data_IF_113334239931
#
_entry.id   IF_113334239931
#
_cell.length_a   1.000
_cell.length_b   1.000
_cell.length_c   1.000
_cell.angle_alpha   90.00
_cell.angle_beta   90.00
_cell.angle_gamma   90.00
#
_symmetry.space_group_name_H-M   'P 1'
#
loop_
_entity.id
_entity.type
_entity.pdbx_description
1 polymer ?
#
# COMPACT_ATOMS: atom_id res chain seq x y z
N UNK A 1 42.78 -2.42 -3.33
CA UNK A 1 42.04 -3.18 -4.55
C UNK A 1 41.49 -3.88 -4.27
N UNK A 2 40.08 -3.36 -4.12
CA UNK A 2 38.62 -3.91 -4.11
C UNK A 2 38.29 -5.05 -5.39
N UNK A 3 37.67 -5.84 -5.07
CA UNK A 3 36.97 -6.89 -6.60
C UNK A 3 35.63 -6.14 -6.72
N UNK A 4 34.93 -6.22 -8.05
CA UNK A 4 33.64 -5.92 -8.16
C UNK A 4 32.55 -7.11 -7.42
N UNK A 5 31.68 -6.32 -7.32
CA UNK A 5 30.34 -7.13 -6.79
C UNK A 5 29.49 -7.50 -8.14
N UNK A 6 29.83 -8.40 -8.75
CA UNK A 6 29.49 -8.93 -9.99
C UNK A 6 29.16 -10.53 -10.41
N UNK A 7 29.16 -11.63 -8.99
CA UNK A 7 28.84 -12.62 -9.43
C UNK A 7 27.93 -13.63 -8.58
N UNK A 8 26.82 -12.93 -8.34
CA UNK A 8 25.63 -13.88 -7.64
C UNK A 8 24.20 -14.10 -8.34
N UNK A 9 24.65 -14.60 -9.55
CA UNK A 9 23.29 -14.83 -10.30
C UNK A 9 23.55 -16.08 -10.93
N UNK A 10 23.30 -17.42 -10.34
CA UNK A 10 22.51 -18.38 -10.93
C UNK A 10 22.27 -19.24 -9.77
N UNK A 11 21.27 -19.65 -9.39
CA UNK A 11 20.42 -21.04 -9.02
C UNK A 11 19.14 -21.09 -8.66
N UNK A 12 18.48 -21.32 -9.34
CA UNK A 12 16.78 -21.59 -9.12
C UNK A 12 16.44 -22.91 -8.77
N UNK A 13 15.51 -22.31 -7.22
CA UNK A 13 15.49 -23.83 -6.60
C UNK A 13 14.81 -22.98 -5.07
N UNK A 14 13.48 -23.33 -5.36
CA UNK A 14 12.61 -22.53 -3.68
C UNK A 14 13.29 -22.97 -1.88
N UNK A 15 14.37 -22.00 -1.98
CA UNK A 15 14.63 -22.02 -0.85
C UNK A 15 13.61 -20.44 -0.25
N UNK A 16 13.30 -20.53 0.92
CA UNK A 16 12.67 -19.44 1.48
C UNK A 16 14.39 -18.77 2.34
N UNK A 17 14.05 -17.59 1.78
CA UNK A 17 15.06 -16.47 2.34
C UNK A 17 15.35 -16.32 3.86
N UNK A 18 16.71 -16.76 4.31
CA UNK A 18 16.40 -16.53 5.68
C UNK A 18 15.55 -14.85 6.63
N UNK A 19 15.16 -15.58 7.53
CA UNK A 19 14.83 -14.14 8.31
C UNK A 19 15.72 -13.63 8.81
N UNK A 20 15.82 -12.53 7.91
CA UNK A 20 17.48 -11.82 8.21
C UNK A 20 16.49 -10.42 8.82
N UNK A 21 16.35 -10.19 10.44
CA UNK A 21 15.55 -8.93 10.86
C UNK A 21 15.89 -7.44 10.11
N UNK A 22 15.06 -6.74 9.89
CA UNK A 22 15.34 -5.48 9.21
C UNK A 22 16.51 -4.79 10.01
N UNK A 23 17.33 -3.85 9.10
CA UNK A 23 18.39 -2.80 10.10
C UNK A 23 17.57 -2.18 10.87
N UNK A 24 18.33 -1.40 11.87
CA UNK A 24 18.04 -0.33 12.50
C UNK A 24 16.88 1.10 11.77
N UNK A 25 16.78 1.64 11.97
CA UNK A 25 16.22 2.86 11.28
C UNK A 25 16.92 4.04 11.58
N UNK A 26 17.52 5.00 10.65
CA UNK A 26 18.34 5.93 11.42
C UNK A 26 17.76 7.74 10.83
N UNK A 27 17.83 8.62 11.26
CA UNK A 27 17.11 9.65 10.78
C UNK A 27 17.14 10.39 10.21
N UNK A 28 18.44 9.93 8.63
CA UNK A 28 18.12 10.15 7.39
C UNK A 28 17.05 9.43 6.55
N UNK A 29 16.48 8.56 6.99
CA UNK A 29 15.16 7.81 6.17
C UNK A 29 14.27 8.23 6.30
N UNK A 30 13.40 7.60 4.87
CA UNK A 30 11.86 8.20 4.89
C UNK A 30 11.48 6.77 4.84
N UNK A 31 10.24 6.81 5.74
CA UNK A 31 9.61 5.57 6.18
C UNK A 31 8.29 4.86 5.20
N UNK A 32 8.07 4.83 4.83
CA UNK A 32 6.64 4.51 4.16
C UNK A 32 5.77 3.38 4.78
N UNK A 33 4.84 2.75 5.14
CA UNK A 33 4.33 2.40 6.28
C UNK A 33 2.83 2.26 5.01
N UNK A 34 2.61 0.61 4.49
CA UNK A 34 0.91 0.21 4.32
C UNK A 34 0.39 -0.01 5.63
N UNK A 35 -1.23 -0.14 5.48
CA UNK A 35 -1.64 -0.25 6.58
C UNK A 35 -2.27 -1.74 6.79
N UNK A 36 -2.95 -2.03 6.07
CA UNK A 36 -4.18 -3.34 5.83
C UNK A 36 -2.81 -4.59 6.18
N UNK A 37 -2.78 -5.30 7.32
CA UNK A 37 -2.06 -6.27 7.29
C UNK A 37 -0.40 -5.72 7.69
N UNK A 38 -0.32 -5.17 7.44
CA UNK A 38 1.25 -4.06 7.90
C UNK A 38 0.81 -3.59 9.16
N UNK A 39 0.56 -2.52 9.62
CA UNK A 39 0.29 -1.59 11.09
C UNK A 39 -1.38 -2.41 11.72
N UNK A 40 -2.12 -2.97 10.94
CA UNK A 40 -3.24 -3.55 11.62
C UNK A 40 -3.64 -5.03 10.52
N UNK A 41 -4.04 -5.89 11.19
CA UNK A 41 -4.51 -7.20 11.35
C UNK A 41 -5.28 -7.23 9.53
N UNK A 42 -5.12 -8.00 9.39
CA UNK A 42 -6.45 -8.25 8.16
C UNK A 42 -7.88 -8.74 8.44
N UNK A 43 -8.64 -8.42 8.45
CA UNK A 43 -9.87 -8.49 9.19
C UNK A 43 -11.11 -8.65 7.39
N UNK A 44 -12.31 -8.98 8.25
CA UNK A 44 -13.08 -9.24 7.27
C UNK A 44 -13.86 -8.60 7.24
N UNK A 45 -14.48 -7.95 8.07
CA UNK A 45 -14.93 -6.71 8.34
C UNK A 45 -13.96 -5.34 7.89
N UNK A 46 -13.92 -4.39 6.90
CA UNK A 46 -12.76 -3.41 7.07
C UNK A 46 -13.02 -2.22 7.50
N UNK A 47 -14.15 -2.01 8.43
CA UNK A 47 -14.52 -0.96 8.90
C UNK A 47 -14.04 -1.34 10.73
N UNK A 48 -13.76 -2.51 11.32
CA UNK A 48 -13.48 -2.93 12.38
C UNK A 48 -11.91 -2.89 12.65
N UNK A 49 -11.07 -2.07 11.16
CA UNK A 49 -9.23 -2.03 11.41
C UNK A 49 -9.07 -0.96 11.33
N UNK A 50 -8.44 -1.12 12.83
CA UNK A 50 -7.86 0.10 13.73
C UNK A 50 -6.30 -0.19 13.88
N UNK A 51 -5.64 1.04 14.24
CA UNK A 51 -4.36 1.28 14.90
C UNK A 51 -4.06 0.05 16.49
N UNK A 52 -3.34 -0.64 16.62
CA UNK A 52 -3.48 -1.36 18.13
C UNK A 52 -3.23 -0.04 18.92
N UNK A 53 -3.73 -0.61 20.22
CA UNK A 53 -3.36 0.64 21.12
C UNK A 53 -2.19 1.51 21.67
N UNK A 54 -1.60 2.46 21.60
CA UNK A 54 -0.61 2.92 21.73
C UNK A 54 0.40 3.32 20.51
N UNK A 55 -0.22 2.43 19.21
CA UNK A 55 0.86 2.93 17.87
C UNK A 55 0.64 4.27 17.80
N UNK A 56 -0.53 5.08 17.70
CA UNK A 56 -0.73 6.50 17.47
C UNK A 56 0.13 7.37 18.12
N UNK A 57 0.71 6.69 19.47
CA UNK A 57 2.09 7.88 20.18
C UNK A 57 3.48 7.10 18.94
N UNK A 58 3.41 6.06 19.20
CA UNK A 58 4.90 5.58 18.67
C UNK A 58 4.77 6.42 17.03
N UNK A 59 3.98 6.20 16.14
CA UNK A 59 3.96 6.47 14.59
C UNK A 59 3.94 8.16 15.00
N UNK A 60 3.56 8.27 15.77
CA UNK A 60 3.83 10.58 15.51
C UNK A 60 5.03 10.57 16.23
N UNK A 61 6.08 9.66 17.44
CA UNK A 61 7.01 10.09 17.81
C UNK A 61 8.26 9.55 16.87
N UNK A 62 8.36 8.56 16.07
CA UNK A 62 8.96 8.31 15.20
C UNK A 62 8.94 9.57 13.96
N UNK A 63 7.61 9.73 13.70
CA UNK A 63 7.62 10.68 12.63
C UNK A 63 8.43 12.49 12.79
N UNK A 64 7.97 12.95 14.71
CA UNK A 64 9.15 13.65 15.38
C UNK A 64 10.61 13.24 14.78
N UNK A 65 11.25 12.12 15.63
CA UNK A 65 12.24 11.85 15.00
C UNK A 65 12.62 11.72 13.74
N UNK A 66 12.05 11.59 12.74
CA UNK A 66 12.23 11.34 11.62
C UNK A 66 12.35 12.57 10.70
N UNK A 67 11.85 13.56 11.47
CA UNK A 67 11.78 15.04 10.81
C UNK A 67 10.60 15.53 9.78
N UNK A 68 9.56 14.28 10.28
CA UNK A 68 7.79 14.62 9.39
C UNK A 68 8.33 13.64 8.13
N UNK A 69 9.37 13.13 8.04
CA UNK A 69 9.72 11.84 7.10
C UNK A 69 8.92 10.23 7.06
N UNK A 70 7.88 10.52 7.82
CA UNK A 70 7.12 9.27 7.58
C UNK A 70 5.76 9.10 7.66
N UNK A 71 5.41 8.46 6.24
CA UNK A 71 4.12 8.05 5.73
C UNK A 71 3.06 7.06 5.89
N UNK A 72 2.12 6.87 6.12
CA UNK A 72 1.25 5.94 5.95
C UNK A 72 0.93 5.87 4.38
N UNK A 73 0.77 4.67 3.86
CA UNK A 73 0.16 4.41 2.07
C UNK A 73 -0.69 2.85 1.78
N UNK A 74 -1.38 3.52 1.29
CA UNK A 74 -2.83 2.70 1.95
C UNK A 74 -3.50 2.91 0.64
N UNK A 75 -4.19 1.30 0.36
CA UNK A 75 -5.58 1.37 -0.65
C UNK A 75 -6.77 1.68 -0.41
N UNK A 76 -6.97 2.17 1.00
CA UNK A 76 -8.33 2.65 1.52
C UNK A 76 -8.52 4.26 0.79
N UNK A 77 -9.77 4.57 0.98
CA UNK A 77 -10.19 5.99 0.57
C UNK A 77 -9.36 6.53 1.84
N UNK A 78 -8.83 7.63 1.03
CA UNK A 78 -7.94 8.99 2.13
C UNK A 78 -8.81 9.54 3.20
N UNK A 79 -10.17 9.50 2.86
CA UNK A 79 -10.99 10.33 4.20
C UNK A 79 -11.41 9.04 5.24
N UNK A 80 -11.22 7.48 5.08
CA UNK A 80 -11.23 6.71 5.49
C UNK A 80 -10.09 6.20 6.08
N UNK A 81 -9.36 5.92 5.69
CA UNK A 81 -7.80 6.34 6.47
C UNK A 81 -7.67 7.37 7.17
N UNK A 82 -7.52 8.19 7.09
CA UNK A 82 -7.46 9.55 7.91
C UNK A 82 -8.65 9.38 9.21
N UNK A 83 -9.35 8.34 9.53
CA UNK A 83 -10.13 8.04 10.64
C UNK A 83 -9.12 7.27 11.39
N UNK A 84 -8.62 6.41 10.99
CA UNK A 84 -8.03 4.73 11.36
C UNK A 84 -6.79 5.54 11.93
N UNK A 85 -5.57 6.66 11.39
CA UNK A 85 -4.46 6.91 11.36
C UNK A 85 -4.53 8.36 12.61
N UNK A 86 -3.08 8.65 12.69
CA UNK A 86 -3.04 9.94 13.35
C UNK A 86 -2.84 11.26 12.03
N UNK A 87 -3.85 12.55 12.38
CA UNK A 87 -3.69 13.20 11.43
C UNK A 87 -2.31 14.01 11.24
N UNK A 88 -1.10 14.10 12.57
CA UNK A 88 -0.17 14.47 12.55
C UNK A 88 0.93 13.79 11.74
N UNK A 89 0.34 12.61 10.72
CA UNK A 89 1.07 11.82 9.40
C UNK A 89 0.88 12.47 8.38
N UNK A 90 1.96 12.38 7.45
CA UNK A 90 1.47 12.26 5.80
C UNK A 90 0.70 10.68 5.46
N UNK A 91 -0.28 10.91 4.97
CA UNK A 91 -1.15 10.39 4.71
C UNK A 91 -1.86 9.67 3.45
N UNK A 92 -1.53 8.90 2.49
CA UNK A 92 -1.65 8.89 1.21
C UNK A 92 -2.37 7.54 0.69
N UNK A 93 -3.76 7.57 0.85
CA UNK A 93 -5.11 7.30 0.23
C UNK A 93 -5.18 6.78 -1.37
N UNK A 94 -6.09 6.12 -1.99
CA UNK A 94 -6.52 5.73 -2.67
C UNK A 94 -5.03 4.89 -3.67
N UNK A 95 -4.26 4.44 -3.08
CA UNK A 95 -2.84 3.67 -3.93
C UNK A 95 -1.96 4.99 -4.20
N UNK A 96 -2.38 6.51 -3.59
CA UNK A 96 -1.69 7.24 -3.15
C UNK A 96 -1.71 8.37 -4.54
N UNK A 97 -3.53 7.99 -5.16
CA UNK A 97 -4.14 9.02 -5.68
C UNK A 97 -4.43 10.45 -5.11
N UNK A 98 -4.42 10.23 -3.65
CA UNK A 98 -4.87 11.14 -2.90
C UNK A 98 -3.53 11.17 -1.54
N UNK A 99 -3.36 12.46 -1.08
CA UNK A 99 -2.85 13.05 -0.14
C UNK A 99 -3.38 14.09 0.46
N UNK A 100 -2.71 13.93 2.21
CA UNK A 100 -2.93 14.52 3.09
C UNK A 100 -1.62 15.00 4.08
N UNK A 101 -1.13 15.97 4.45
CA UNK A 101 -0.03 16.69 5.20
C UNK A 101 -0.93 16.26 6.48
N UNK A 102 0.59 16.80 7.11
CA UNK A 102 0.19 16.48 8.81
C UNK A 102 -0.70 17.94 8.92
N UNK A 103 -1.96 17.58 9.65
CA UNK A 103 -2.17 18.52 10.25
C UNK A 103 -3.50 19.35 9.06
N UNK A 104 -3.77 18.28 8.17
CA UNK A 104 -4.24 19.25 6.58
C UNK A 104 -5.63 17.87 7.31
N UNK A 105 -7.06 19.16 7.04
CA UNK A 105 -7.80 18.39 6.79
C UNK A 105 -8.35 18.57 5.56
N UNK A 106 -8.82 16.75 5.68
CA UNK A 106 -9.44 16.43 4.30
C UNK A 106 -10.31 17.66 3.59
N UNK A 107 -10.67 17.66 2.43
CA UNK A 107 -11.89 18.18 1.90
C UNK A 107 -12.61 17.21 0.94
N UNK A 108 -13.85 17.59 1.62
CA UNK A 108 -14.90 16.75 1.57
C UNK A 108 -15.23 16.33 -0.28
N UNK A 109 -14.41 17.16 -1.19
CA UNK A 109 -14.52 16.56 -2.70
C UNK A 109 -13.88 15.81 -2.99
N UNK A 110 -14.39 14.23 -3.05
CA UNK A 110 -13.98 13.49 -3.89
C UNK A 110 -14.18 13.30 -5.48
N UNK A 111 -12.98 13.32 -6.52
CA UNK A 111 -13.22 13.44 -7.77
C UNK A 111 -14.01 11.94 -7.82
N UNK A 112 -15.30 11.53 -7.80
CA UNK A 112 -15.56 9.80 -8.18
C UNK A 112 -15.37 9.60 -9.59
N UNK A 113 -15.21 8.05 -9.38
CA UNK A 113 -14.94 7.44 -10.93
C UNK A 113 -16.01 8.53 -12.05
N UNK A 114 -15.81 8.23 -13.05
CA UNK A 114 -16.63 8.47 -14.31
C UNK A 114 -17.98 8.04 -14.09
N UNK A 115 -19.18 8.83 -14.37
CA UNK A 115 -20.45 8.48 -14.52
C UNK A 115 -20.73 7.41 -15.08
N UNK A 116 -20.08 7.62 -16.26
CA UNK A 116 -20.15 6.16 -17.66
C UNK A 116 -19.70 4.80 -17.22
N UNK A 117 -18.72 5.24 -16.79
CA UNK A 117 -17.85 4.22 -15.99
C UNK A 117 -18.32 3.08 -14.99
N UNK A 118 -18.84 3.98 -14.40
CA UNK A 118 -20.00 3.65 -13.07
C UNK A 118 -20.84 2.43 -13.41
N UNK A 119 -21.99 3.54 -14.54
CA UNK A 119 -22.59 2.63 -15.33
C UNK A 119 -22.26 1.36 -15.82
N UNK A 120 -21.44 1.61 -16.77
CA UNK A 120 -21.07 0.08 -17.04
C UNK A 120 -20.51 -0.95 -16.22
N UNK A 121 -19.79 -0.68 -15.29
CA UNK A 121 -19.29 -1.63 -14.27
C UNK A 121 -20.58 -2.07 -13.95
N UNK A 122 -21.75 -1.65 -13.07
CA UNK A 122 -23.17 -1.31 -12.52
C UNK A 122 -23.50 -2.85 -13.70
N UNK A 123 -23.74 -2.25 -14.87
CA UNK A 123 -24.40 -3.12 -16.22
C UNK A 123 -24.15 -4.46 -16.35
N UNK A 124 -22.32 -4.82 -16.03
CA UNK A 124 -21.80 -5.99 -16.17
C UNK A 124 -22.24 -6.81 -14.30
N UNK A 125 -22.30 -6.24 -13.84
CA UNK A 125 -22.39 -6.60 -12.27
C UNK A 125 -23.65 -7.33 -12.06
N UNK A 126 -24.64 -6.15 -12.78
CA UNK A 126 -26.26 -6.76 -12.67
C UNK A 126 -26.85 -8.11 -13.40
N UNK A 127 -25.64 -8.64 -14.20
CA UNK A 127 -25.78 -10.08 -14.82
C UNK A 127 -25.07 -11.17 -13.59
N UNK A 128 -24.50 -11.09 -12.62
CA UNK A 128 -23.93 -11.57 -11.57
C UNK A 128 -24.45 -11.78 -10.52
N UNK A 129 -25.14 -12.66 -10.07
CA UNK A 129 -25.81 -13.41 -8.66
C UNK A 129 -24.36 -13.27 -7.48
N UNK A 130 -23.98 -12.68 -6.35
CA UNK A 130 -23.12 -12.74 -5.18
C UNK A 130 -22.36 -11.49 -5.74
N UNK A 131 -22.50 -10.44 -6.41
CA UNK A 131 -21.20 -9.95 -6.98
C UNK A 131 -21.63 -8.46 -6.95
N UNK A 132 -20.62 -7.51 -6.02
CA UNK A 132 -21.47 -6.49 -5.58
C UNK A 132 -20.06 -5.16 -6.18
N UNK A 133 -20.82 -4.31 -5.98
CA UNK A 133 -19.65 -3.07 -6.73
C UNK A 133 -19.41 -2.30 -5.16
N UNK A 134 -18.70 -1.51 -5.37
CA UNK A 134 -17.71 -0.49 -3.84
C UNK A 134 -17.49 0.49 -4.78
N UNK A 135 -17.89 1.87 -3.94
CA UNK A 135 -17.09 2.95 -5.00
C UNK A 135 -16.18 3.65 -3.68
N UNK A 136 -14.94 3.79 -3.96
CA UNK A 136 -14.34 4.63 -2.89
C UNK A 136 -13.67 5.72 -4.05
N UNK A 137 -14.47 7.03 -3.95
CA UNK A 137 -13.64 7.60 -5.14
C UNK A 137 -13.64 7.38 -6.85
N UNK A 138 -12.55 7.83 -6.54
CA UNK A 138 -12.30 7.12 -8.48
C UNK A 138 -11.66 6.04 -8.33
N UNK A 139 -12.01 5.22 -7.47
CA UNK A 139 -11.71 3.63 -7.44
C UNK A 139 -12.95 3.08 -7.47
N UNK A 140 -12.98 2.18 -8.46
CA UNK A 140 -14.26 1.33 -7.96
C UNK A 140 -14.08 -0.13 -7.78
N UNK A 141 -14.66 -0.85 -6.66
CA UNK A 141 -13.87 -2.10 -6.10
C UNK A 141 -15.44 -2.92 -6.20
N UNK A 142 -14.66 -4.08 -6.95
CA UNK A 142 -15.98 -5.23 -7.59
C UNK A 142 -15.81 -6.66 -6.77
N UNK A 143 -16.58 -7.15 -5.64
CA UNK A 143 -16.83 -7.89 -4.91
C UNK A 143 -17.00 -9.23 -5.09
N UNK A 144 -16.75 -10.25 -5.13
CA UNK A 144 -17.39 -11.52 -6.03
C UNK A 144 -16.36 -12.58 -4.51
N UNK A 145 -16.62 -12.68 -3.67
CA UNK A 145 -16.61 -13.80 -2.59
C UNK A 145 -17.68 -14.60 -2.64
N UNK A 146 -19.04 -13.96 -2.65
CA UNK A 146 -19.88 -14.88 -2.64
C UNK A 146 -20.33 -15.60 -3.88
N UNK A 147 -19.36 -15.36 -5.32
CA UNK A 147 -19.11 -15.68 -6.27
C UNK A 147 -17.76 -16.37 -7.10
N UNK A 148 -17.23 -17.12 -6.22
CA UNK A 148 -15.69 -17.53 -6.44
C UNK A 148 -15.87 -17.74 -7.74
N UNK A 149 -16.11 -18.80 -8.29
CA UNK A 149 -16.31 -19.24 -9.66
C UNK A 149 -16.44 -18.71 -11.19
N UNK A 150 -17.13 -17.40 -10.43
CA UNK A 150 -17.09 -16.00 -11.59
C UNK A 150 -15.97 -15.07 -11.79
N UNK A 151 -15.23 -15.11 -11.20
CA UNK A 151 -13.72 -14.37 -10.92
C UNK A 151 -13.17 -13.96 -12.65
N UNK A 152 -12.74 -15.31 -13.31
CA UNK A 152 -12.73 -15.10 -14.32
C UNK A 152 -13.55 -14.28 -15.26
N UNK A 153 -14.58 -14.84 -16.07
CA UNK A 153 -15.51 -14.26 -16.16
C UNK A 153 -15.70 -12.61 -15.93
N UNK A 154 -15.78 -12.33 -14.57
CA UNK A 154 -16.36 -10.97 -14.42
C UNK A 154 -15.13 -10.30 -14.86
N UNK A 155 -13.65 -10.36 -14.78
CA UNK A 155 -12.41 -10.13 -14.77
C UNK A 155 -12.32 -9.45 -16.40
N UNK A 156 -12.61 -9.95 -17.62
CA UNK A 156 -12.97 -10.09 -18.57
C UNK A 156 -14.18 -9.35 -19.21
N UNK A 157 -15.25 -9.32 -18.79
CA UNK A 157 -16.44 -7.85 -18.86
C UNK A 157 -16.12 -6.90 -18.61
N UNK A 158 -15.68 -6.99 -17.12
CA UNK A 158 -14.80 -5.37 -16.69
C UNK A 158 -14.15 -4.77 -17.35
N UNK A 159 -12.66 -5.30 -18.04
CA UNK A 159 -11.61 -5.31 -19.11
C UNK A 159 -12.41 -4.52 -19.87
N UNK A 160 -13.21 -5.34 -20.70
CA UNK A 160 -14.22 -4.74 -22.19
C UNK A 160 -14.65 -3.71 -21.86
N UNK A 161 -15.32 -3.43 -20.37
CA UNK A 161 -15.97 -2.49 -20.05
C UNK A 161 -14.85 -0.97 -19.60
N UNK A 162 -13.51 -1.21 -19.27
CA UNK A 162 -12.73 -0.40 -19.61
C UNK A 162 -12.28 -0.13 -20.50
N UNK A 163 -12.49 -0.76 -21.54
CA UNK A 163 -11.53 0.18 -23.33
C UNK A 163 -11.53 1.18 -23.69
N UNK A 164 -12.73 2.07 -23.19
CA UNK A 164 -13.14 3.26 -23.10
C UNK A 164 -12.47 4.55 -22.68
N UNK A 165 -11.83 4.03 -21.97
CA UNK A 165 -11.17 4.55 -20.01
C UNK A 165 -9.24 4.05 -20.22
N UNK A 166 -9.01 4.91 -21.27
CA UNK A 166 -7.49 4.32 -20.85
C UNK A 166 -6.57 4.90 -19.94
N UNK A 167 -7.24 5.63 -19.25
CA UNK A 167 -6.93 6.59 -18.09
C UNK A 167 -6.87 5.08 -16.37
N UNK A 168 -7.67 4.22 -16.87
CA UNK A 168 -7.86 3.57 -16.05
C UNK A 168 -6.84 1.77 -16.03
N UNK A 169 -6.80 1.22 -14.84
CA UNK A 169 -6.49 -0.15 -15.19
C UNK A 169 -7.36 -0.76 -14.38
N UNK A 170 -7.32 -2.33 -14.64
CA UNK A 170 -8.31 -3.33 -13.68
C UNK A 170 -7.40 -4.21 -13.25
N UNK A 171 -7.09 -4.23 -11.52
CA UNK A 171 -6.06 -5.11 -10.93
C UNK A 171 -6.80 -6.11 -9.77
N UNK A 172 -6.32 -7.03 -10.24
CA UNK A 172 -7.25 -8.29 -9.40
C UNK A 172 -6.30 -8.19 -7.95
N UNK A 173 -7.13 -8.10 -6.74
CA UNK A 173 -6.95 -8.27 -5.60
C UNK A 173 -7.55 -10.16 -5.10
N UNK A 174 -7.98 -9.84 -3.69
CA UNK A 174 -8.28 -11.37 -3.04
C UNK A 174 -9.71 -11.57 -3.23
N UNK A 175 -10.30 -12.28 -3.97
CA UNK A 175 -11.79 -12.00 -4.38
C UNK A 175 -12.49 -10.47 -4.81
N UNK A 176 -11.47 -9.99 -5.28
CA UNK A 176 -11.91 -8.46 -5.68
C UNK A 176 -11.43 -7.68 -6.89
N UNK A 177 -12.29 -7.17 -7.39
CA UNK A 177 -11.61 -6.58 -8.81
C UNK A 177 -11.53 -5.13 -8.94
N UNK A 178 -10.57 -4.40 -8.47
CA UNK A 178 -10.12 -2.82 -8.74
C UNK A 178 -9.84 -2.03 -10.23
N UNK A 179 -10.85 -1.00 -10.62
CA UNK A 179 -10.89 -0.76 -11.23
C UNK A 179 -10.07 0.70 -10.95
N UNK A 180 -9.31 1.44 -10.94
CA UNK A 180 -8.33 2.51 -10.25
C UNK A 180 -7.63 3.32 -11.87
N UNK A 181 -7.48 4.44 -11.28
CA UNK A 181 -6.81 5.22 -12.49
C UNK A 181 -5.41 4.80 -12.66
N UNK A 182 -4.52 4.70 -13.85
CA UNK A 182 -3.92 4.18 -14.13
C UNK A 182 -2.67 4.69 -13.12
N UNK A 183 -2.88 6.16 -12.67
CA UNK A 183 -1.60 6.58 -11.60
C UNK A 183 -2.11 5.88 -10.29
N UNK A 184 -3.06 5.51 -10.25
CA UNK A 184 -2.96 4.73 -8.71
C UNK A 184 -2.32 3.38 -8.21
N UNK A 185 -0.72 3.83 -8.18
CA UNK A 185 0.44 2.72 -7.94
C UNK A 185 1.13 3.35 -6.76
N UNK A 186 1.10 2.59 -5.73
CA UNK A 186 2.11 2.83 -4.18
C UNK A 186 3.55 3.08 -4.62
N UNK A 187 4.26 2.95 -5.96
CA UNK A 187 5.54 2.91 -6.77
C UNK A 187 5.28 4.13 -6.66
N UNK A 188 4.45 5.31 -7.34
CA UNK A 188 4.14 5.91 -8.11
C UNK A 188 4.03 7.21 -7.37
N UNK A 189 3.51 6.93 -6.25
CA UNK A 189 3.14 7.91 -4.88
C UNK A 189 4.65 7.76 -4.34
N UNK A 190 5.46 6.20 -3.93
CA UNK A 190 6.18 6.93 -3.53
C UNK A 190 7.40 7.66 -3.94
N UNK A 191 7.68 7.48 -5.45
CA UNK A 191 8.47 8.17 -6.18
C UNK A 191 8.19 9.47 -6.10
N UNK A 192 7.36 9.71 -6.30
CA UNK A 192 6.75 11.66 -6.03
C UNK A 192 6.96 12.09 -5.01
N UNK A 193 6.70 11.31 -3.30
CA UNK A 193 6.96 11.99 -2.57
C UNK A 193 8.51 11.85 -2.65
N UNK A 194 8.87 10.93 -2.49
CA UNK A 194 10.80 11.32 -2.59
C UNK A 194 11.30 12.42 -3.06
N UNK A 195 10.87 13.21 -4.07
CA UNK A 195 10.88 14.19 -4.87
C UNK A 195 10.32 15.85 -4.20
N UNK A 196 10.36 15.81 -2.89
CA UNK A 196 9.72 17.24 -1.90
C UNK A 196 9.87 16.55 -0.16
N UNK A 197 9.87 17.91 0.06
CA UNK A 197 10.36 17.75 1.91
C UNK A 197 9.18 16.99 2.16
N UNK A 198 9.02 16.41 3.21
CA UNK A 198 10.17 16.00 4.31
C UNK A 198 10.81 15.03 3.60
N UNK A 199 10.81 14.11 2.58
CA UNK A 199 11.22 12.65 1.79
C UNK A 199 12.64 13.18 0.96
N UNK A 200 12.84 14.53 0.24
CA UNK A 200 13.70 14.45 -0.43
C UNK A 200 15.00 14.48 0.10
N UNK A 201 16.05 14.16 -0.74
CA UNK A 201 17.58 13.26 0.02
C UNK A 201 17.38 12.72 0.78
N UNK A 202 16.80 11.87 1.29
CA UNK A 202 16.39 10.20 2.29
C UNK A 202 16.54 9.61 1.74
N UNK A 203 17.15 8.68 2.48
CA UNK A 203 16.97 6.95 2.20
C UNK A 203 15.28 6.09 2.37
N UNK A 204 14.89 6.00 1.02
CA UNK A 204 13.41 5.48 1.14
C UNK A 204 13.14 4.00 1.78
N UNK A 205 12.46 3.58 2.46
CA UNK A 205 12.43 2.50 3.19
C UNK A 205 10.14 2.09 3.20
N UNK A 206 10.63 1.20 2.34
CA UNK A 206 8.90 0.23 2.37
C UNK A 206 8.50 -0.90 3.08
N UNK A 207 7.42 -0.73 3.73
CA UNK A 207 6.83 -2.39 4.81
C UNK A 207 5.91 -2.29 4.39
N UNK A 208 5.41 -3.43 4.14
CA UNK A 208 3.85 -3.86 3.18
C UNK A 208 4.10 -5.36 3.03
N UNK A 209 2.84 -5.89 2.79
CA UNK A 209 2.24 -7.00 2.68
C UNK A 209 1.75 -7.46 2.12
N UNK A 210 1.49 -6.64 0.93
CA UNK A 210 0.57 -7.09 -0.26
C UNK A 210 1.16 -6.88 -1.35
N UNK A 211 0.53 -7.44 -2.73
CA UNK A 211 0.84 -7.32 -3.72
C UNK A 211 1.03 -5.86 -4.30
N UNK A 212 0.09 -4.56 -3.70
CA UNK A 212 0.20 -3.55 -4.07
C UNK A 212 1.37 -2.31 -3.49
N UNK A 213 2.23 -3.12 -2.50
CA UNK A 213 3.27 -2.74 -1.74
C UNK A 213 4.21 -3.37 -3.00
N UNK A 214 4.63 -4.14 -3.70
CA UNK A 214 5.72 -4.35 -4.45
C UNK A 214 5.82 -3.66 -5.03
N UNK A 215 5.49 -2.97 -5.78
CA UNK A 215 5.77 -1.62 -6.65
C UNK A 215 6.61 -0.90 -6.00
N UNK A 216 5.95 -0.66 -4.58
CA UNK A 216 7.00 1.16 -3.94
C UNK A 216 8.08 0.22 -3.11
N UNK A 217 8.22 -1.22 -2.77
CA UNK A 217 9.07 -2.12 -2.64
C UNK A 217 10.23 -2.08 -3.68
N UNK A 218 10.11 -2.19 -5.14
CA UNK A 218 10.56 -1.87 -6.04
C UNK A 218 11.38 -0.95 -6.35
N UNK A 219 10.65 0.15 -5.78
CA UNK A 219 10.46 1.82 -5.62
C UNK A 219 11.64 2.23 -4.78
N UNK A 220 11.53 1.59 -3.63
CA UNK A 220 11.89 1.99 -2.54
C UNK A 220 13.98 1.61 -2.60
N UNK A 221 13.66 -0.11 -3.01
CA UNK A 221 14.98 -0.39 -3.30
C UNK A 221 15.77 -0.23 -4.83
N UNK A 222 15.14 0.32 -5.68
CA UNK A 222 15.67 1.22 -6.64
C UNK A 222 16.63 2.64 -6.63
N UNK A 223 15.38 3.09 -5.50
CA UNK A 223 16.42 4.51 -5.13
C UNK A 223 17.51 4.27 -3.79
N UNK A 224 18.04 2.87 -3.95
CA UNK A 224 19.22 2.69 -2.86
C UNK A 224 18.52 2.79 -1.18
N UNK A 225 17.25 2.55 -1.73
CA UNK A 225 17.11 2.13 0.17
C UNK A 225 16.84 0.74 0.04
N UNK A 226 15.96 0.40 1.53
CA UNK A 226 15.57 -1.10 1.56
C UNK A 226 14.26 -1.47 1.91
N UNK A 227 13.75 -2.56 2.01
CA UNK A 227 12.13 -2.69 1.76
C UNK A 227 11.95 -4.33 3.21
N UNK A 228 10.98 -4.14 3.43
CA UNK A 228 10.22 -5.09 4.10
C UNK A 228 8.95 -5.52 3.93
N UNK A 229 9.22 -6.77 3.20
CA UNK A 229 7.77 -8.03 2.90
C UNK A 229 7.21 -7.98 4.99
N UNK A 230 5.65 -7.86 4.89
CA UNK A 230 5.02 -8.78 5.74
C UNK A 230 4.29 -9.79 5.82
N UNK A 231 4.59 -10.79 6.35
CA UNK A 231 3.94 -12.26 5.95
C UNK A 231 4.37 -12.91 5.17
N UNK A 232 4.08 -13.72 4.37
CA UNK A 232 4.58 -15.03 3.84
C UNK A 232 4.40 -14.47 2.00
N UNK A 233 4.88 -15.18 1.41
CA UNK A 233 4.57 -15.31 -0.32
C UNK A 233 5.94 -14.41 -1.10
N UNK A 234 6.00 -14.62 -2.15
CA UNK A 234 7.34 -14.08 -2.96
C UNK A 234 6.62 -12.62 -2.55
N UNK A 235 8.04 -12.12 -2.84
CA UNK A 235 8.53 -10.59 -2.58
C UNK A 235 9.51 -10.40 -2.95
N UNK A 236 10.32 -8.90 -3.52
CA UNK A 236 11.23 -7.90 -3.94
C UNK A 236 12.15 -7.45 -2.71
N UNK A 237 11.43 -7.41 -1.47
CA UNK A 237 11.73 -6.95 -0.33
C UNK A 237 12.82 -7.75 -0.06
N UNK A 238 13.93 -7.10 0.54
CA UNK A 238 15.46 -7.66 1.03
C UNK A 238 14.97 -8.36 2.25
N UNK A 239 13.99 -7.55 3.29
CA UNK A 239 13.96 -8.44 4.95
C UNK A 239 12.47 -8.39 4.81
N UNK A 240 12.35 -9.41 5.85
CA UNK A 240 10.63 -9.58 6.00
C UNK A 240 10.57 -10.12 7.64
N UNK A 241 9.27 -9.77 8.05
CA UNK A 241 8.71 -9.54 9.49
C UNK A 241 7.55 -10.54 9.17
N UNK A 242 6.76 -11.49 10.00
CA UNK A 242 6.29 -12.41 9.95
C UNK A 242 4.70 -11.86 9.71
N UNK A 243 4.14 -11.15 10.85
CA UNK A 243 2.99 -10.25 11.39
C UNK A 243 3.01 -8.76 10.98
N UNK A 244 1.83 -8.41 11.05
CA UNK A 244 1.90 -6.84 11.75
C UNK A 244 2.11 -6.58 13.20
N UNK A 245 1.99 -7.24 14.15
CA UNK A 245 3.00 -7.57 15.64
C UNK A 245 4.51 -7.51 15.60
N UNK A 246 4.66 -8.25 14.93
CA UNK A 246 6.28 -7.91 14.55
C UNK A 246 6.51 -6.81 13.88
N UNK A 247 5.81 -5.95 13.15
CA UNK A 247 6.10 -4.57 12.69
C UNK A 247 5.71 -3.75 13.67
N UNK A 248 4.78 -3.80 14.42
CA UNK A 248 4.80 -2.97 16.02
C UNK A 248 5.98 -3.25 16.64
N UNK A 249 6.38 -4.44 16.79
CA UNK A 249 7.62 -4.56 17.89
C UNK A 249 8.82 -3.76 17.44
N UNK A 250 8.68 -3.95 16.15
CA UNK A 250 9.71 -3.78 15.60
C UNK A 250 10.05 -2.20 15.53
N UNK A 251 8.59 -0.96 15.39
CA UNK A 251 8.64 0.00 15.22
C UNK A 251 9.13 0.59 16.74
N UNK A 252 8.60 -0.07 17.54
CA UNK A 252 8.99 0.17 19.23
C UNK A 252 10.20 0.02 19.48
N UNK A 253 10.47 -0.30 19.36
CA UNK A 253 11.93 -0.77 19.22
C UNK A 253 13.18 -0.43 18.93
N UNK A 254 12.79 0.48 17.40
CA UNK A 254 12.92 1.94 17.03
C UNK A 254 12.70 3.13 17.33
N UNK A 255 12.01 3.39 17.77
CA UNK A 255 11.53 4.58 18.63
C UNK A 255 12.16 4.73 19.77
N UNK A 256 12.86 3.75 21.00
CA UNK A 256 14.16 3.48 21.56
C UNK A 256 15.62 3.56 21.19
N UNK A 257 16.02 3.74 19.93
CA UNK A 257 17.27 3.60 19.36
C UNK A 257 17.42 5.27 18.55
N UNK A 258 16.56 5.68 17.47
CA UNK A 258 16.59 7.38 17.49
C UNK A 258 16.37 8.34 18.19
#
# INVERSE_FOLDING_TARGET
>A
MAKPLHDRLRAGSGMSQPDVSPPRLENTVALFLDFDGTLSPLQDDPDAVFLAPGMDDVLIQLSEKLNGALAILSGRDLTDLSKRVPNALWRFGNHGLRSAAPGERMADTVTDAPDGLICRFQSVISTFDGVRLEKKGPVLAVHYRAAPDKGEQLALQLESALAEYSDYALQSGKMVLEAKPSGANKGVCLEKAMQAPPFEGRVPIMIGDDKTDEDAILVANRLGGWSVKVGEGASAAEYRLTSHKDVENYLKEMLGDL
#
